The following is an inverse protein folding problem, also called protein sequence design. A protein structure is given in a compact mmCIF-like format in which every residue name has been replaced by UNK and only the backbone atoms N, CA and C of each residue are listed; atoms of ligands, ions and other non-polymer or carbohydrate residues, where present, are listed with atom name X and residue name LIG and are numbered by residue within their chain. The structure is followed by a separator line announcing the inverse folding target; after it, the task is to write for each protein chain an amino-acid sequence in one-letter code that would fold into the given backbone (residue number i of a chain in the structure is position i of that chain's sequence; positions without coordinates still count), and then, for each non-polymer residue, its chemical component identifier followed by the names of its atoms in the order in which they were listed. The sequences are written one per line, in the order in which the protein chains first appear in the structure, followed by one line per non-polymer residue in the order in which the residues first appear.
data_IF_004244877546
#
_entry.id   IF_004244877546
#
_cell.length_a   1.000
_cell.length_b   1.000
_cell.length_c   1.000
_cell.angle_alpha   90.00
_cell.angle_beta   90.00
_cell.angle_gamma   90.00
#
_symmetry.space_group_name_H-M   'P 1'
#
loop_
_entity.id
_entity.type
_entity.pdbx_description
1 polymer ?
#
# COMPACT_ATOMS: atom_id res chain seq x y z
N UNK A 1 -9.16 69.20 15.05
CA UNK A 1 -9.33 67.50 16.24
C UNK A 1 -9.16 66.01 15.57
N UNK A 2 -8.10 65.13 16.64
CA UNK A 2 -7.97 64.33 16.22
C UNK A 2 -7.23 63.54 14.81
N UNK A 3 -5.78 63.35 14.99
CA UNK A 3 -5.26 62.38 14.67
C UNK A 3 -5.13 61.30 15.58
N UNK A 4 -4.84 59.99 14.96
CA UNK A 4 -3.95 59.23 16.06
C UNK A 4 -5.02 57.63 16.53
N UNK A 5 -4.69 56.59 15.96
CA UNK A 5 -4.35 55.31 16.47
C UNK A 5 -4.19 54.61 15.29
N UNK A 6 -2.51 54.43 14.56
CA UNK A 6 -2.44 53.32 13.88
C UNK A 6 -0.74 53.39 14.22
N UNK A 7 -0.57 52.71 14.99
CA UNK A 7 1.12 52.64 15.58
C UNK A 7 1.37 51.96 16.97
N UNK A 8 0.81 50.75 16.96
CA UNK A 8 1.06 50.23 18.35
C UNK A 8 1.09 48.74 17.97
N UNK A 9 0.80 48.23 17.18
CA UNK A 9 0.75 46.85 17.19
C UNK A 9 1.77 45.70 16.30
N UNK A 10 2.50 46.55 15.69
CA UNK A 10 3.35 46.26 14.49
C UNK A 10 4.98 46.02 15.00
N UNK A 11 4.93 46.35 16.46
CA UNK A 11 6.33 46.31 17.04
C UNK A 11 6.27 45.34 17.92
N UNK A 12 5.80 44.84 18.38
CA UNK A 12 5.49 43.73 19.20
C UNK A 12 5.94 42.04 18.35
N UNK A 13 5.82 42.12 17.24
CA UNK A 13 6.00 40.65 16.56
C UNK A 13 7.56 40.71 16.18
N UNK A 14 8.37 41.48 16.52
CA UNK A 14 9.67 41.85 15.94
C UNK A 14 11.03 40.78 17.10
N UNK A 15 10.33 41.34 18.35
CA UNK A 15 11.30 40.96 19.44
C UNK A 15 11.43 39.06 19.67
N UNK A 16 10.51 38.23 19.03
CA UNK A 16 9.79 36.78 19.16
C UNK A 16 11.38 35.87 18.25
N UNK A 17 12.18 36.46 17.65
CA UNK A 17 13.07 35.31 16.79
C UNK A 17 14.53 35.56 17.47
N UNK A 18 14.96 36.47 18.15
CA UNK A 18 16.47 36.48 18.53
C UNK A 18 16.99 35.59 19.50
N UNK A 19 16.40 34.83 20.21
CA UNK A 19 16.63 33.60 21.25
C UNK A 19 16.63 31.80 20.90
N UNK A 20 17.51 31.32 20.21
CA UNK A 20 17.88 30.20 20.34
C UNK A 20 18.88 29.80 19.03
N UNK A 21 20.07 30.51 18.92
CA UNK A 21 21.27 30.35 17.98
C UNK A 21 22.31 29.32 19.29
N UNK A 22 22.01 28.72 19.53
CA UNK A 22 23.42 28.09 20.76
C UNK A 22 24.32 27.08 19.34
N UNK A 23 25.72 27.40 19.14
CA UNK A 23 26.71 27.07 18.71
C UNK A 23 26.90 25.63 18.51
N UNK A 24 26.93 25.10 17.74
CA UNK A 24 27.59 23.20 17.45
C UNK A 24 29.16 23.13 17.69
N UNK A 25 29.39 21.89 18.25
CA UNK A 25 30.91 22.03 18.65
C UNK A 25 31.84 20.88 17.09
N UNK A 26 32.33 22.08 16.63
CA UNK A 26 33.56 21.81 16.21
C UNK A 26 34.46 20.23 16.57
N UNK A 27 33.71 19.21 15.80
CA UNK A 27 34.84 17.74 16.51
C UNK A 27 36.06 18.11 15.43
N UNK A 28 37.15 18.13 15.78
CA UNK A 28 38.20 18.23 15.02
C UNK A 28 38.51 16.95 14.30
N UNK A 29 39.57 16.93 13.69
CA UNK A 29 39.51 15.13 12.60
C UNK A 29 41.59 15.35 12.56
N UNK A 30 41.52 14.96 13.65
CA UNK A 30 42.93 13.75 13.67
C UNK A 30 42.92 12.51 13.28
N UNK A 31 43.89 12.81 12.24
CA UNK A 31 44.56 11.51 11.46
C UNK A 31 45.73 11.68 11.68
N UNK A 32 46.49 10.48 12.37
CA UNK A 32 47.69 9.77 11.75
C UNK A 32 48.18 8.74 12.97
N UNK A 33 47.99 7.52 12.68
CA UNK A 33 48.71 6.49 12.31
C UNK A 33 49.62 5.69 13.22
N UNK A 34 50.11 4.53 12.72
CA UNK A 34 50.34 3.45 14.01
C UNK A 34 52.21 2.97 14.09
N UNK A 35 52.23 2.65 15.51
CA UNK A 35 53.69 1.99 15.46
C UNK A 35 53.45 1.50 17.30
N UNK A 36 53.46 0.48 17.54
CA UNK A 36 54.98 -0.48 18.12
C UNK A 36 54.82 -0.88 19.36
N UNK A 37 54.67 -1.76 20.01
CA UNK A 37 55.44 -2.75 21.30
C UNK A 37 55.88 -2.15 22.41
N UNK A 38 55.54 -2.56 23.28
CA UNK A 38 56.30 -3.14 24.67
C UNK A 38 55.54 -3.57 25.84
N UNK A 39 56.21 -4.90 26.05
CA UNK A 39 55.97 -5.80 27.23
C UNK A 39 55.58 -5.38 28.32
N UNK A 40 54.97 -5.47 29.32
CA UNK A 40 55.36 -6.70 30.13
C UNK A 40 53.88 -6.99 31.21
N UNK A 41 54.20 -7.72 32.32
CA UNK A 41 52.70 -8.76 32.66
C UNK A 41 52.60 -8.82 34.38
N UNK A 42 51.40 -9.34 34.45
CA UNK A 42 51.36 -10.25 35.82
C UNK A 42 50.73 -9.33 37.02
N UNK A 43 49.57 -9.80 37.48
CA UNK A 43 48.76 -10.29 38.66
C UNK A 43 48.34 -8.96 39.57
N UNK A 44 46.92 -8.72 39.38
CA UNK A 44 46.37 -8.74 41.07
C UNK A 44 44.74 -9.00 41.01
N UNK A 45 43.93 -9.38 41.26
CA UNK A 45 42.96 -9.22 41.98
C UNK A 45 41.83 -8.07 41.91
N UNK A 46 40.70 -8.24 41.36
CA UNK A 46 39.42 -8.10 42.47
C UNK A 46 38.23 -8.48 42.00
N UNK A 47 37.55 -9.52 42.54
CA UNK A 47 36.36 -10.07 42.56
C UNK A 47 35.72 -8.61 43.04
N UNK A 48 34.23 -8.57 42.34
CA UNK A 48 33.15 -8.28 42.88
C UNK A 48 33.20 -6.63 43.10
N UNK A 49 31.85 -6.27 42.47
CA UNK A 49 31.08 -5.16 42.85
C UNK A 49 29.94 -4.94 41.45
N UNK A 50 28.98 -5.48 40.69
CA UNK A 50 28.55 -4.88 40.17
C UNK A 50 26.66 -4.03 40.86
N UNK A 51 26.41 -3.04 41.70
CA UNK A 51 24.98 -3.00 41.70
C UNK A 51 24.19 -3.32 40.69
N UNK A 52 23.63 -4.47 40.51
CA UNK A 52 22.46 -4.52 40.06
C UNK A 52 21.04 -3.78 40.81
N UNK A 53 20.99 -2.07 40.45
CA UNK A 53 19.63 -1.57 41.13
C UNK A 53 18.92 -0.59 40.38
N UNK A 54 18.17 -0.53 39.64
CA UNK A 54 17.18 0.03 39.05
C UNK A 54 16.47 -0.28 37.98
N UNK A 55 15.60 -1.48 38.23
CA UNK A 55 14.44 -1.77 37.51
C UNK A 55 13.81 -1.49 38.22
N UNK A 56 12.68 0.04 38.52
CA UNK A 56 12.08 0.30 39.25
C UNK A 56 10.44 -0.48 39.07
N UNK A 57 10.43 -1.62 40.06
CA UNK A 57 9.00 -1.91 39.52
C UNK A 57 7.86 -1.00 39.97
N UNK A 58 6.88 -0.93 38.85
CA UNK A 58 5.82 0.16 39.38
C UNK A 58 4.55 -1.06 40.30
N UNK A 59 4.28 0.02 41.05
CA UNK A 59 3.15 -0.90 42.12
C UNK A 59 1.41 -1.13 41.04
N UNK A 60 1.33 -2.16 41.07
CA UNK A 60 -0.15 -2.49 40.39
C UNK A 60 -0.92 -1.27 41.31
N UNK A 61 -2.01 -1.22 39.74
CA UNK A 61 -3.49 -0.80 40.51
C UNK A 61 -4.40 -1.60 41.08
N UNK A 62 -4.87 -1.57 42.39
CA UNK A 62 -6.09 -2.63 42.69
C UNK A 62 -7.04 -2.56 41.61
N UNK A 63 -7.60 -3.80 41.46
CA UNK A 63 -8.51 -4.12 40.74
C UNK A 63 -10.06 -3.97 41.00
N UNK A 64 -10.93 -3.16 40.85
CA UNK A 64 -12.27 -2.80 41.36
C UNK A 64 -12.82 -4.40 40.33
N UNK A 65 -13.65 -5.34 40.97
CA UNK A 65 -14.23 -6.44 41.56
C UNK A 65 -15.73 -5.60 41.97
N UNK A 66 -16.70 -5.31 40.27
CA UNK A 66 -17.89 -5.17 40.30
C UNK A 66 -19.03 -6.76 40.00
N UNK A 67 -19.80 -6.80 40.32
CA UNK A 67 -20.16 -8.44 40.30
C UNK A 67 -21.34 -8.55 39.00
N UNK A 68 -21.62 -9.79 38.61
CA UNK A 68 -22.55 -10.02 37.56
C UNK A 68 -23.08 -8.66 36.87
N UNK A 69 -23.28 -9.08 35.45
CA UNK A 69 -24.67 -8.65 35.14
C UNK A 69 -24.62 -8.74 33.30
N UNK A 70 -24.64 -9.68 32.66
CA UNK A 70 -24.93 -9.88 30.97
C UNK A 70 -24.84 -8.68 30.29
N UNK A 71 -23.54 -8.04 30.09
CA UNK A 71 -23.06 -7.78 28.72
C UNK A 71 -23.63 -8.19 27.62
N UNK A 72 -24.89 -7.99 27.05
CA UNK A 72 -25.01 -8.25 25.82
C UNK A 72 -24.33 -7.55 24.72
N UNK A 73 -23.82 -8.25 23.55
CA UNK A 73 -23.49 -6.96 22.18
C UNK A 73 -24.58 -6.69 22.16
N UNK A 74 -24.11 -4.99 22.27
CA UNK A 74 -25.58 -4.04 21.13
C UNK A 74 -25.02 -4.10 19.59
N UNK A 75 -26.37 -4.14 19.13
CA UNK A 75 -26.02 -3.70 17.67
C UNK A 75 -25.12 -2.91 16.75
N UNK A 76 -23.96 -3.67 16.18
CA UNK A 76 -23.24 -2.93 15.19
C UNK A 76 -24.12 -1.63 14.39
N UNK A 77 -23.71 -0.67 14.41
CA UNK A 77 -24.92 0.03 13.24
C UNK A 77 -23.99 -0.32 11.97
N UNK A 78 -24.53 -0.41 10.73
CA UNK A 78 -24.01 -0.21 9.28
C UNK A 78 -23.68 -1.16 8.04
N UNK A 79 -24.96 -2.25 8.14
CA UNK A 79 -24.39 -2.61 7.11
C UNK A 79 -26.22 -2.96 6.53
N UNK A 80 -26.47 -2.20 5.57
CA UNK A 80 -28.24 -2.37 4.58
C UNK A 80 -27.60 -3.45 4.06
N UNK A 81 -28.31 -4.35 3.72
CA UNK A 81 -28.50 -5.42 2.49
C UNK A 81 -27.37 -6.34 2.81
N UNK A 82 -27.88 -7.33 3.88
CA UNK A 82 -27.38 -9.15 3.10
C UNK A 82 -28.31 -9.43 3.65
N UNK A 83 -29.26 -9.46 2.93
CA UNK A 83 -30.52 -10.77 2.21
C UNK A 83 -29.56 -11.79 1.53
N UNK A 84 -29.52 -12.49 2.12
CA UNK A 84 -28.95 -14.51 1.75
C UNK A 84 -30.12 -14.73 1.61
N UNK A 85 -30.68 -14.58 0.05
CA UNK A 85 -31.82 -15.19 -0.50
C UNK A 85 -30.61 -16.63 -0.94
N UNK A 86 -31.14 -17.52 -0.55
CA UNK A 86 -31.09 -18.74 -0.46
C UNK A 86 -32.34 -19.16 -1.73
N UNK A 87 -32.15 -18.63 -2.53
CA UNK A 87 -32.60 -19.52 -4.57
C UNK A 87 -32.43 -21.03 -4.57
N UNK A 88 -33.06 -21.71 -4.54
CA UNK A 88 -32.43 -23.05 -4.77
C UNK A 88 -32.26 -23.69 -6.00
N UNK A 89 -31.15 -24.23 -6.42
CA UNK A 89 -31.03 -24.91 -7.40
C UNK A 89 -31.72 -26.19 -7.25
N UNK A 90 -32.68 -25.95 -8.53
CA UNK A 90 -33.41 -27.64 -8.81
C UNK A 90 -32.86 -27.29 -10.15
N UNK A 91 -32.39 -28.33 -10.39
CA UNK A 91 -31.92 -29.57 -11.53
C UNK A 91 -33.43 -29.63 -12.52
N UNK A 92 -33.70 -29.73 -13.79
CA UNK A 92 -34.63 -30.32 -14.60
C UNK A 92 -35.15 -29.59 -15.45
N UNK A 93 -35.59 -29.64 -16.61
CA UNK A 93 -35.81 -30.60 -17.17
C UNK A 93 -35.40 -30.22 -19.15
N UNK A 94 -34.73 -31.47 -19.73
CA UNK A 94 -34.34 -31.16 -20.82
C UNK A 94 -35.90 -31.27 -21.86
N UNK A 95 -35.81 -30.29 -22.97
CA UNK A 95 -36.48 -30.72 -23.88
C UNK A 95 -36.12 -29.89 -25.57
N UNK A 96 -36.02 -31.04 -26.71
CA UNK A 96 -34.95 -30.84 -27.65
C UNK A 96 -36.52 -29.80 -28.76
N UNK A 97 -36.31 -29.06 -29.11
CA UNK A 97 -37.21 -28.10 -29.84
C UNK A 97 -36.68 -28.18 -31.31
N UNK A 98 -37.21 -28.22 -32.86
CA UNK A 98 -36.92 -28.61 -34.08
C UNK A 98 -36.43 -28.04 -34.79
N UNK A 99 -35.70 -28.47 -35.70
CA UNK A 99 -34.50 -28.07 -36.89
C UNK A 99 -35.94 -27.83 -37.71
N UNK A 100 -36.16 -26.32 -38.33
CA UNK A 100 -36.74 -26.79 -39.64
C UNK A 100 -36.29 -25.22 -40.17
N UNK A 101 -35.73 -25.49 -41.89
CA UNK A 101 -34.81 -24.17 -42.48
C UNK A 101 -35.84 -23.68 -43.49
N UNK A 102 -36.16 -21.93 -42.95
CA UNK A 102 -36.99 -21.73 -43.99
C UNK A 102 -36.52 -20.75 -45.21
N UNK A 103 -35.76 -20.59 -45.98
CA UNK A 103 -35.20 -19.30 -46.84
C UNK A 103 -36.42 -18.61 -47.08
N UNK A 104 -36.06 -17.13 -46.47
CA UNK A 104 -36.85 -16.21 -47.13
C UNK A 104 -36.30 -14.91 -47.10
N UNK A 105 -35.84 -14.10 -48.32
CA UNK A 105 -34.82 -13.13 -48.93
C UNK A 105 -35.68 -12.25 -48.86
N UNK A 106 -35.09 -11.06 -47.83
CA UNK A 106 -35.87 -10.08 -47.45
C UNK A 106 -34.23 -8.53 -48.43
N UNK A 107 -34.95 -7.95 -49.54
CA UNK A 107 -34.83 -7.41 -50.26
C UNK A 107 -34.30 -6.07 -49.52
N UNK A 108 -32.69 -5.66 -49.80
CA UNK A 108 -32.56 -4.20 -49.08
C UNK A 108 -33.34 -2.67 -49.34
N UNK A 109 -34.13 -2.16 -48.39
CA UNK A 109 -34.88 -0.92 -48.45
C UNK A 109 -34.03 0.40 -48.52
N UNK A 110 -34.42 1.38 -49.47
CA UNK A 110 -33.54 2.29 -50.19
C UNK A 110 -32.89 3.29 -48.89
N UNK A 111 -31.52 3.82 -49.36
CA UNK A 111 -31.36 4.93 -48.53
C UNK A 111 -31.60 6.02 -48.33
N UNK A 112 -30.76 6.44 -46.88
CA UNK A 112 -30.48 7.33 -46.18
C UNK A 112 -29.03 7.57 -46.35
N UNK A 113 -28.59 8.46 -47.53
CA UNK A 113 -27.32 8.70 -47.37
C UNK A 113 -27.00 9.97 -46.47
N UNK A 114 -26.42 9.71 -45.52
CA UNK A 114 -26.17 10.16 -44.13
C UNK A 114 -24.98 10.77 -44.84
N UNK A 115 -24.78 12.64 -45.24
CA UNK A 115 -23.37 12.67 -45.24
C UNK A 115 -22.55 12.60 -45.08
N UNK A 116 -21.78 12.08 -44.86
CA UNK A 116 -20.60 11.52 -44.18
C UNK A 116 -19.52 13.09 -44.10
N UNK A 117 -19.06 13.81 -43.72
CA UNK A 117 -18.13 14.90 -43.74
C UNK A 117 -16.95 14.42 -44.39
N UNK A 118 -16.12 15.18 -45.08
CA UNK A 118 -15.14 14.64 -45.61
C UNK A 118 -13.92 14.25 -44.33
N UNK A 119 -12.97 13.26 -44.31
CA UNK A 119 -11.94 13.51 -43.43
C UNK A 119 -11.30 14.89 -43.55
N UNK A 120 -11.43 15.76 -42.67
CA UNK A 120 -10.41 16.89 -42.62
C UNK A 120 -8.87 16.40 -43.48
N UNK A 121 -8.44 17.25 -44.58
CA UNK A 121 -6.90 17.39 -44.61
C UNK A 121 -6.38 18.11 -43.82
N UNK A 122 -5.54 17.62 -42.93
CA UNK A 122 -4.72 18.47 -42.07
C UNK A 122 -4.38 19.40 -42.43
N UNK A 123 -4.30 20.75 -41.84
CA UNK A 123 -3.93 21.75 -42.08
C UNK A 123 -2.04 21.83 -42.22
N UNK A 124 -1.40 22.73 -42.67
CA UNK A 124 -0.03 22.50 -42.68
C UNK A 124 0.19 23.32 -41.55
N UNK A 125 0.58 23.08 -40.38
CA UNK A 125 0.83 23.51 -39.50
C UNK A 125 0.12 23.21 -37.41
N UNK A 126 -1.03 22.43 -37.81
CA UNK A 126 -1.85 22.07 -36.85
C UNK A 126 -0.65 20.55 -36.15
N UNK A 127 0.66 21.11 -35.67
CA UNK A 127 0.98 20.05 -34.29
C UNK A 127 0.05 20.00 -33.73
N UNK A 128 -0.63 18.43 -33.45
CA UNK A 128 -1.45 17.98 -32.47
C UNK A 128 -0.37 18.46 -31.02
N UNK A 129 -1.06 19.36 -30.07
CA UNK A 129 -0.30 19.63 -28.98
C UNK A 129 -0.61 18.28 -28.10
N UNK A 130 0.70 17.96 -27.55
CA UNK A 130 0.75 16.66 -26.40
C UNK A 130 -0.15 17.10 -25.98
N UNK A 131 -1.38 16.06 -25.34
CA UNK A 131 -2.55 16.42 -24.53
C UNK A 131 -1.23 16.16 -23.11
N UNK A 132 -1.77 17.28 -21.90
CA UNK A 132 -1.38 17.11 -20.90
C UNK A 132 -0.67 15.78 -20.78
N UNK A 133 0.28 15.16 -20.59
CA UNK A 133 0.60 13.94 -19.74
C UNK A 133 0.31 13.65 -18.39
N UNK A 134 -0.79 13.84 -18.00
CA UNK A 134 -1.15 13.60 -16.35
C UNK A 134 0.00 12.57 -16.13
N UNK A 135 1.05 12.88 -15.63
CA UNK A 135 2.02 12.50 -14.85
C UNK A 135 1.21 11.96 -12.98
N UNK A 136 0.44 10.92 -13.85
CA UNK A 136 -0.05 9.58 -12.68
C UNK A 136 1.12 9.16 -12.27
N UNK A 137 1.17 9.28 -10.70
CA UNK A 137 2.30 8.83 -10.12
C UNK A 137 1.96 6.98 -9.87
N UNK A 138 2.51 6.28 -10.37
CA UNK A 138 2.12 5.19 -9.73
C UNK A 138 3.46 4.21 -9.31
N UNK A 139 3.90 4.20 -8.07
CA UNK A 139 4.85 4.16 -7.61
C UNK A 139 4.47 3.20 -6.17
N UNK A 140 5.16 2.27 -6.19
CA UNK A 140 4.77 1.17 -5.44
C UNK A 140 6.35 0.58 -4.13
N UNK A 141 5.70 0.81 -2.75
CA UNK A 141 7.39 -0.22 -1.91
C UNK A 141 5.97 -1.52 -1.24
N UNK A 142 6.61 -2.45 -2.17
CA UNK A 142 6.24 -3.77 -1.37
C UNK A 142 6.99 -4.56 -0.58
N UNK A 143 6.87 -4.92 0.30
CA UNK A 143 7.10 -5.79 1.12
C UNK A 143 6.55 -7.28 1.76
N UNK A 144 7.61 -8.52 1.65
CA UNK A 144 7.24 -9.56 2.41
C UNK A 144 7.74 -9.98 3.52
N UNK A 145 7.04 -10.41 4.44
CA UNK A 145 7.66 -10.84 6.59
C UNK A 145 6.92 -12.36 6.33
N UNK A 146 7.91 -13.18 6.67
CA UNK A 146 7.50 -14.81 7.66
C UNK A 146 6.54 -14.14 8.59
N UNK A 147 5.86 -15.17 9.06
CA UNK A 147 4.73 -14.91 10.17
C UNK A 147 3.76 -14.31 9.85
N UNK A 148 2.81 -13.43 10.60
CA UNK A 148 2.11 -12.56 10.98
C UNK A 148 2.07 -11.46 11.47
N UNK A 149 3.10 -10.89 11.19
CA UNK A 149 3.75 -9.38 11.48
C UNK A 149 4.29 -9.18 10.37
N UNK A 150 4.11 -7.67 9.56
CA UNK A 150 4.70 -7.03 8.38
C UNK A 150 5.87 -6.73 9.00
N UNK A 151 6.74 -6.70 10.12
CA UNK A 151 7.77 -6.17 10.79
C UNK A 151 8.51 -7.63 11.45
N UNK A 152 9.87 -7.74 10.78
CA UNK A 152 10.39 -7.39 10.20
C UNK A 152 10.18 -8.04 8.60
N UNK A 153 10.01 -6.81 7.66
CA UNK A 153 10.58 -6.91 6.43
C UNK A 153 11.69 -8.32 5.98
N UNK A 154 11.45 -9.66 5.22
CA UNK A 154 12.37 -10.76 4.63
C UNK A 154 13.31 -9.43 3.44
N UNK A 155 12.19 -9.32 2.69
CA UNK A 155 12.47 -8.56 1.16
C UNK A 155 11.52 -7.35 0.99
N UNK A 156 12.42 -6.33 0.93
CA UNK A 156 11.23 -5.08 0.28
C UNK A 156 11.49 -4.91 -1.26
N UNK A 157 11.02 -4.49 -2.14
CA UNK A 157 11.24 -4.08 -3.40
C UNK A 157 10.33 -2.62 -4.20
N UNK A 158 11.18 -1.77 -5.16
CA UNK A 158 10.24 -0.86 -6.02
C UNK A 158 9.75 -1.37 -6.83
N UNK A 159 8.38 -0.99 -7.12
CA UNK A 159 7.90 -1.12 -8.05
C UNK A 159 7.31 0.19 -8.33
N UNK A 160 7.58 0.64 -10.08
CA UNK A 160 6.97 1.36 -10.96
C UNK A 160 6.44 1.46 -11.81
N UNK A 161 5.23 1.97 -12.38
CA UNK A 161 4.27 1.80 -13.64
C UNK A 161 4.29 2.63 -14.36
N UNK A 162 3.92 2.61 -15.19
CA UNK A 162 4.25 3.36 -16.67
C UNK A 162 5.14 4.76 -16.95
N UNK A 163 6.58 3.83 -17.13
CA UNK A 163 6.94 2.52 -17.26
C UNK A 163 7.42 1.85 -16.58
N UNK A 164 7.04 0.79 -16.98
CA UNK A 164 7.38 -0.17 -15.67
C UNK A 164 9.25 -0.88 -15.25
N UNK A 165 9.41 0.05 -13.75
CA UNK A 165 10.91 -0.08 -13.40
C UNK A 165 10.61 -0.49 -11.62
N UNK A 166 11.87 -0.21 -11.61
CA UNK A 166 12.14 -0.37 -10.13
C UNK A 166 13.37 -1.58 -9.52
N UNK A 167 13.18 -2.07 -8.26
CA UNK A 167 13.96 -3.21 -8.00
C UNK A 167 12.75 -4.88 -7.96
N UNK A 168 11.66 -4.28 -8.17
CA UNK A 168 11.04 -5.55 -8.66
C UNK A 168 11.35 -6.42 -9.64
N UNK A 169 11.69 -7.78 -9.45
CA UNK A 169 12.58 -8.54 -10.43
C UNK A 169 11.01 -8.42 -12.14
N UNK A 170 9.98 -8.95 -11.62
CA UNK A 170 8.81 -9.00 -12.41
C UNK A 170 7.99 -7.92 -12.79
N UNK A 171 8.57 -6.77 -12.99
CA UNK A 171 7.73 -5.20 -13.17
C UNK A 171 6.99 -5.32 -13.89
N UNK A 172 7.11 -5.72 -14.91
CA UNK A 172 6.20 -5.60 -16.06
C UNK A 172 4.57 -6.45 -15.82
N UNK A 173 4.96 -7.50 -15.01
CA UNK A 173 4.19 -8.61 -15.44
C UNK A 173 3.13 -7.98 -13.86
N UNK A 174 4.17 -7.54 -12.73
CA UNK A 174 3.07 -6.93 -11.89
C UNK A 174 2.33 -5.71 -12.13
N UNK A 175 2.76 -4.84 -13.14
CA UNK A 175 2.07 -3.91 -13.12
C UNK A 175 0.96 -3.90 -13.88
N UNK A 176 0.86 -4.90 -15.08
CA UNK A 176 -0.45 -5.20 -16.06
C UNK A 176 -1.01 -5.94 -15.12
N UNK A 177 -0.85 -6.41 -13.81
CA UNK A 177 -1.63 -6.93 -12.69
C UNK A 177 -2.58 -5.75 -11.77
N UNK A 178 -1.72 -4.88 -11.65
CA UNK A 178 -2.35 -4.07 -10.67
C UNK A 178 -3.28 -3.20 -11.40
N UNK A 179 -3.07 -2.92 -13.01
CA UNK A 179 -3.91 -2.41 -13.88
C UNK A 179 -4.81 -2.70 -14.02
N UNK A 180 -4.86 -4.04 -14.32
CA UNK A 180 -6.11 -4.90 -13.76
C UNK A 180 -7.25 -4.75 -12.69
N UNK A 181 -6.57 -4.19 -11.58
CA UNK A 181 -7.79 -4.26 -10.83
C UNK A 181 -7.73 -2.60 -10.50
N UNK A 182 -7.20 -1.38 -11.22
CA UNK A 182 -7.23 -0.46 -11.09
C UNK A 182 -6.09 0.03 -9.69
N UNK A 183 -5.33 -0.57 -9.18
CA UNK A 183 -4.45 -0.42 -8.34
C UNK A 183 -5.30 -0.99 -6.84
N UNK A 184 -5.96 -1.26 -7.05
CA UNK A 184 -6.47 -1.93 -5.85
C UNK A 184 -6.08 -3.49 -5.15
N UNK A 185 -5.03 -3.86 -4.33
CA UNK A 185 -4.35 -4.71 -3.99
C UNK A 185 -6.04 -5.77 -3.39
N UNK A 186 -6.60 -5.59 -2.91
CA UNK A 186 -7.82 -6.44 -2.54
C UNK A 186 -8.56 -7.34 -3.37
N UNK A 187 -8.66 -6.53 -4.30
CA UNK A 187 -9.08 -6.94 -5.94
C UNK A 187 -8.38 -7.84 -6.45
N UNK A 188 -7.06 -8.12 -6.17
CA UNK A 188 -6.35 -8.93 -7.04
C UNK A 188 -6.88 -10.76 -6.37
N UNK A 189 -6.98 -11.41 -7.32
CA UNK A 189 -7.34 -12.53 -7.89
C UNK A 189 -6.46 -13.09 -8.81
N UNK A 190 -5.88 -13.77 -9.07
CA UNK A 190 -4.67 -14.12 -10.12
C UNK A 190 -4.66 -15.03 -10.70
N UNK A 191 -5.41 -15.76 -10.01
CA UNK A 191 -5.20 -17.76 -9.76
C UNK A 191 -6.06 -18.43 -9.33
N UNK A 192 -7.65 -18.09 -8.95
CA UNK A 192 -8.66 -18.55 -8.61
C UNK A 192 -8.96 -19.46 -7.66
N UNK A 193 -8.73 -20.67 -9.01
CA UNK A 193 -8.50 -22.32 -8.87
C UNK A 193 -7.69 -23.07 -8.48
N UNK A 194 -6.44 -22.04 -7.96
CA UNK A 194 -5.58 -23.04 -7.47
C UNK A 194 -5.90 -23.53 -6.53
N UNK A 195 -5.36 -25.25 -5.93
CA UNK A 195 -5.18 -25.41 -5.02
C UNK A 195 -4.12 -25.58 -4.31
N UNK A 196 -4.28 -24.80 -2.99
CA UNK A 196 -2.95 -24.74 -2.41
C UNK A 196 -3.48 -26.14 -0.84
N UNK A 197 -2.12 -26.27 0.06
CA UNK A 197 -2.36 -27.37 0.93
C UNK A 197 -2.64 -26.50 1.92
N UNK A 198 -2.83 -27.12 2.97
CA UNK A 198 -3.75 -26.59 4.31
C UNK A 198 -2.83 -26.37 5.34
N UNK A 199 -1.05 -26.24 5.05
CA UNK A 199 -0.58 -25.90 5.99
C UNK A 199 -0.30 -24.48 6.42
N UNK A 200 -0.29 -24.15 7.18
CA UNK A 200 -0.17 -22.77 8.23
C UNK A 200 1.10 -22.46 8.21
N UNK A 201 1.47 -22.44 7.54
CA UNK A 201 3.02 -20.93 7.31
C UNK A 201 2.47 -19.58 6.73
N UNK A 202 2.40 -18.89 7.75
CA UNK A 202 1.84 -17.55 7.15
C UNK A 202 2.87 -16.81 7.24
N UNK A 203 2.60 -16.17 5.94
CA UNK A 203 3.30 -15.28 5.68
C UNK A 203 2.74 -13.58 5.33
N UNK A 204 3.04 -12.76 5.94
CA UNK A 204 2.33 -10.97 5.39
C UNK A 204 2.74 -10.19 4.18
N UNK A 205 2.11 -9.66 3.81
CA UNK A 205 2.52 -8.64 3.14
C UNK A 205 2.22 -7.26 3.28
N UNK A 206 3.39 -6.31 2.94
CA UNK A 206 2.57 -4.90 3.27
C UNK A 206 2.99 -3.90 1.65
N UNK A 207 2.19 -3.31 1.31
CA UNK A 207 2.21 -2.25 0.34
C UNK A 207 1.68 -0.88 0.61
N UNK A 208 3.20 0.19 -0.33
CA UNK A 208 2.72 1.62 0.45
C UNK A 208 2.79 2.11 -0.70
N UNK A 209 2.28 3.28 -1.22
CA UNK A 209 2.88 4.21 -2.10
C UNK A 209 1.40 5.16 -2.79
N UNK A 210 1.68 5.19 -4.25
CA UNK A 210 0.60 6.52 -4.55
C UNK A 210 0.43 5.12 -6.08
N UNK A 211 -1.04 5.48 -6.43
CA UNK A 211 -1.54 4.98 -7.40
C UNK A 211 -2.10 5.62 -7.78
N UNK A 212 -1.84 6.44 -8.84
CA UNK A 212 -2.77 7.53 -9.98
C UNK A 212 -2.26 8.85 -8.95
N UNK A 213 -3.77 9.18 -8.45
CA UNK A 213 -4.00 10.10 -7.26
C UNK A 213 -4.26 9.45 -6.01
N UNK A 214 -4.13 8.14 -5.45
CA UNK A 214 -4.73 7.60 -4.53
C UNK A 214 -3.52 6.86 -4.08
N UNK A 215 -3.38 7.31 -2.18
CA UNK A 215 -2.61 6.45 -1.74
C UNK A 215 -3.17 4.98 -1.22
N UNK A 216 -2.12 4.11 -1.72
CA UNK A 216 -2.50 3.01 -1.46
C UNK A 216 -1.30 2.65 -0.48
N UNK A 217 -2.23 2.19 0.89
CA UNK A 217 -1.68 1.09 2.06
C UNK A 217 -2.65 -0.31 1.68
N UNK A 218 -1.87 -1.71 2.17
CA UNK A 218 -2.69 -3.00 2.05
C UNK A 218 -1.67 -3.07 3.03
N UNK A 219 -2.26 -4.40 3.69
CA UNK A 219 -1.57 -5.54 4.65
C UNK A 219 -2.00 -6.42 4.50
N UNK A 220 -1.43 -7.69 4.28
CA UNK A 220 -2.58 -8.87 4.74
C UNK A 220 -1.37 -10.15 4.46
N UNK A 221 -2.13 -10.75 6.29
CA UNK A 221 -1.61 -12.18 6.09
C UNK A 221 -2.08 -13.31 5.36
N UNK A 222 -1.03 -14.36 4.59
CA UNK A 222 -1.77 -15.08 3.91
C UNK A 222 -1.28 -16.30 5.05
N UNK A 223 -2.31 -17.76 4.51
CA UNK A 223 -1.79 -18.79 5.63
C UNK A 223 -0.60 -19.42 4.63
N UNK A 224 -0.69 -19.52 3.56
CA UNK A 224 0.73 -20.46 3.05
C UNK A 224 1.45 -19.57 1.94
N UNK A 225 2.59 -19.57 1.61
CA UNK A 225 2.64 -19.41 0.14
C UNK A 225 2.42 -19.71 -0.79
N UNK A 226 1.52 -20.58 -0.68
CA UNK A 226 1.06 -21.01 -2.18
C UNK A 226 -0.59 -19.92 -1.89
N UNK A 227 -1.15 -20.09 -1.05
CA UNK A 227 -2.40 -18.57 -1.16
C UNK A 227 -2.18 -17.25 -1.99
N UNK A 228 -0.73 -16.68 -1.14
CA UNK A 228 0.22 -15.26 -1.51
C UNK A 228 0.05 -15.23 -3.17
N UNK A 229 0.58 -16.24 -3.82
CA UNK A 229 0.84 -16.12 -5.13
C UNK A 229 -0.92 -16.62 -5.92
N UNK A 230 -1.15 -17.40 -5.59
CA UNK A 230 -2.99 -17.81 -6.34
C UNK A 230 -3.19 -16.75 -6.07
N UNK A 231 -3.36 -15.77 -4.94
CA UNK A 231 -4.18 -14.08 -5.14
C UNK A 231 -3.34 -13.15 -5.29
N UNK A 232 -2.19 -13.14 -5.43
CA UNK A 232 -1.43 -11.83 -5.81
C UNK A 232 -0.54 -11.95 -6.73
N UNK A 233 -0.38 -13.43 -7.76
CA UNK A 233 0.32 -13.15 -8.50
C UNK A 233 2.08 -12.63 -8.46
N UNK A 234 2.33 -11.80 -9.79
CA UNK A 234 3.59 -11.27 -9.54
C UNK A 234 3.61 -10.26 -8.92
N UNK A 235 2.92 -9.87 -7.77
CA UNK A 235 3.10 -8.78 -7.16
C UNK A 235 3.88 -8.56 -5.76
N UNK A 236 3.70 -9.58 -5.29
CA UNK A 236 4.34 -10.09 -3.89
C UNK A 236 5.16 -11.90 -3.99
N UNK A 237 5.50 -11.89 -5.41
CA UNK A 237 5.91 -13.18 -5.70
C UNK A 237 7.72 -12.51 -5.93
N UNK A 238 8.46 -12.20 -5.11
CA UNK A 238 9.78 -11.83 -5.02
C UNK A 238 10.85 -11.85 -4.36
#
# INVERSE_FOLDING_TARGET
MRRLTLGLTCTVLLLGVVAALSPLPTTERDAAAPGHLSERPATHLLSGLLPAEAYREAPGEPGLHAPDGETRPGPIPGHPDSVFGYSEFVFGETHPGPVRAHEEVQEPAAGTTGRQSPPGVPRPGETARPAPAKNVSRVLLLTVARGESPTPADKAVLLQCGPPAGSHPKAAEACRQLEGVGGDLNELHVAPDTKCTREYDPVTVFGAGLWDRSRLSYERTFGNRCELKATTGAVFTF
#
